data_IF_014811451662
#
_entry.id   IF_014811451662
#
_cell.length_a   1.000
_cell.length_b   1.000
_cell.length_c   1.000
_cell.angle_alpha   90.00
_cell.angle_beta   90.00
_cell.angle_gamma   90.00
#
_symmetry.space_group_name_H-M   'P 1'
#
loop_
_entity.id
_entity.type
_entity.pdbx_description
1 polymer ?
#
# COMPACT_ATOMS: atom_id res chain seq x y z
N UNK A 1 -15.64 -32.31 -27.39
CA UNK A 1 -15.75 -31.22 -27.36
C UNK A 1 -15.09 -30.28 -26.52
N UNK A 2 -14.45 -29.36 -26.26
CA UNK A 2 -13.31 -28.48 -25.46
C UNK A 2 -14.28 -28.03 -24.83
N UNK A 3 -13.51 -27.71 -23.41
CA UNK A 3 -13.86 -26.83 -22.45
C UNK A 3 -13.16 -25.36 -22.72
N UNK A 4 -14.04 -24.20 -22.89
CA UNK A 4 -13.85 -23.45 -23.64
C UNK A 4 -13.36 -22.54 -21.37
N UNK A 5 -12.37 -22.20 -21.35
CA UNK A 5 -12.23 -21.91 -19.86
C UNK A 5 -12.56 -20.14 -20.68
N UNK A 6 -13.51 -19.55 -19.74
CA UNK A 6 -14.03 -18.66 -20.04
C UNK A 6 -12.81 -17.45 -18.99
N UNK A 7 -12.07 -16.50 -19.62
CA UNK A 7 -11.52 -15.97 -18.25
C UNK A 7 -12.27 -14.73 -18.13
N UNK A 8 -12.00 -14.31 -16.90
CA UNK A 8 -12.86 -13.35 -16.32
C UNK A 8 -12.52 -11.71 -16.68
N UNK A 9 -14.02 -11.65 -16.90
CA UNK A 9 -13.65 -10.27 -17.12
C UNK A 9 -13.00 -8.99 -16.47
N UNK A 10 -11.63 -7.71 -16.85
CA UNK A 10 -11.78 -7.35 -16.51
C UNK A 10 -12.30 -6.09 -16.80
N UNK A 11 -12.16 -4.74 -15.60
CA UNK A 11 -13.76 -3.78 -15.48
C UNK A 11 -11.99 -2.68 -15.39
N UNK A 12 -12.28 -2.07 -16.30
CA UNK A 12 -11.06 -0.64 -16.03
C UNK A 12 -11.73 0.04 -15.27
N UNK A 13 -11.11 0.96 -14.59
CA UNK A 13 -11.64 1.96 -13.51
C UNK A 13 -10.48 3.03 -13.30
N UNK A 14 -11.06 4.59 -13.59
CA UNK A 14 -9.69 5.29 -12.67
C UNK A 14 -9.23 5.01 -11.69
N UNK A 15 -7.97 4.60 -11.99
CA UNK A 15 -6.41 4.75 -10.91
C UNK A 15 -6.61 2.45 -10.98
N UNK A 16 -6.91 2.02 -11.77
CA UNK A 16 -6.92 0.48 -11.85
C UNK A 16 -7.15 -0.51 -12.24
N UNK A 17 -7.28 -1.63 -12.22
CA UNK A 17 -7.71 -2.98 -13.26
C UNK A 17 -8.76 -3.31 -11.96
N UNK A 18 -10.24 -3.76 -11.97
CA UNK A 18 -11.03 -4.65 -11.21
C UNK A 18 -10.93 -5.94 -12.12
N UNK A 19 -10.50 -7.38 -11.43
CA UNK A 19 -10.91 -8.35 -12.37
C UNK A 19 -12.45 -9.16 -11.72
N UNK A 20 -13.39 -8.96 -12.34
CA UNK A 20 -14.46 -9.57 -12.31
C UNK A 20 -14.53 -10.76 -12.86
N UNK A 21 -13.84 -12.32 -12.11
CA UNK A 21 -14.20 -13.48 -11.72
C UNK A 21 -15.53 -14.29 -11.82
N UNK A 22 -15.87 -14.47 -12.58
CA UNK A 22 -17.39 -15.75 -12.67
C UNK A 22 -16.40 -17.12 -11.60
N UNK A 23 -15.88 -16.83 -10.70
CA UNK A 23 -15.39 -17.94 -9.76
C UNK A 23 -14.65 -17.99 -8.91
N UNK A 24 -14.39 -17.95 -7.89
CA UNK A 24 -14.11 -17.84 -6.41
C UNK A 24 -14.53 -16.56 -5.85
N UNK A 25 -14.62 -16.40 -4.70
CA UNK A 25 -14.83 -15.59 -3.78
C UNK A 25 -14.02 -14.52 -3.21
N UNK A 26 -13.07 -15.26 -3.27
CA UNK A 26 -11.85 -13.83 -2.47
C UNK A 26 -10.89 -13.69 -3.59
N UNK A 27 -11.26 -13.07 -4.79
CA UNK A 27 -10.48 -11.99 -5.76
C UNK A 27 -11.04 -11.00 -5.49
N UNK A 28 -12.53 -10.61 -5.23
CA UNK A 28 -13.03 -9.09 -4.62
C UNK A 28 -11.97 -8.00 -3.88
N UNK A 29 -10.88 -9.26 -3.29
CA UNK A 29 -10.73 -8.48 -1.88
C UNK A 29 -8.84 -8.26 -2.14
N UNK A 30 -8.41 -8.61 -3.52
CA UNK A 30 -7.56 -8.30 -4.37
C UNK A 30 -7.25 -7.16 -5.08
N UNK A 31 -5.95 -6.10 -5.04
CA UNK A 31 -5.86 -5.26 -5.98
C UNK A 31 -5.01 -5.64 -6.71
N UNK A 32 -4.34 -5.29 -7.62
CA UNK A 32 -2.57 -5.13 -8.18
C UNK A 32 -2.33 -4.01 -8.27
N UNK A 33 -0.72 -4.15 -8.49
CA UNK A 33 -0.05 -3.15 -8.23
C UNK A 33 1.28 -3.40 -8.91
N UNK A 34 2.00 -2.36 -9.18
CA UNK A 34 3.23 -2.66 -10.16
C UNK A 34 4.32 -3.42 -9.44
N UNK A 35 4.44 -4.22 -7.97
CA UNK A 35 5.13 -5.09 -7.22
C UNK A 35 4.27 -6.24 -7.27
N UNK A 36 3.01 -6.51 -7.75
CA UNK A 36 2.27 -7.76 -7.56
C UNK A 36 0.88 -7.22 -6.66
N UNK A 37 -0.38 -8.86 -6.79
CA UNK A 37 -1.31 -8.34 -6.06
C UNK A 37 -1.26 -8.63 -4.46
N UNK A 38 -2.31 -7.14 -3.91
CA UNK A 38 -2.21 -7.07 -2.46
C UNK A 38 -3.36 -7.13 -2.06
N UNK A 39 -3.77 -7.15 -0.64
CA UNK A 39 -5.06 -7.27 -0.41
C UNK A 39 -5.08 -5.76 0.38
N UNK A 40 -6.70 -5.52 0.17
CA UNK A 40 -7.06 -3.85 0.10
C UNK A 40 -7.72 -3.56 1.12
N UNK A 41 -7.44 -4.86 2.20
CA UNK A 41 -7.82 -4.47 3.79
C UNK A 41 -6.67 -4.05 4.42
N UNK A 42 -6.91 -3.32 5.19
CA UNK A 42 -5.65 -2.74 6.30
C UNK A 42 -6.49 -2.72 7.55
N UNK A 43 -5.11 -3.43 8.29
CA UNK A 43 -5.41 -3.46 10.06
C UNK A 43 -4.31 -2.58 10.35
N UNK A 44 -5.33 -1.79 10.97
CA UNK A 44 -4.92 -0.44 12.07
C UNK A 44 -4.46 -1.05 13.19
N UNK A 45 -2.98 -0.48 13.97
CA UNK A 45 -3.68 -0.70 15.20
C UNK A 45 -4.30 -0.11 16.32
N UNK A 46 -4.44 -0.35 17.46
CA UNK A 46 -5.90 0.11 18.17
C UNK A 46 -5.96 1.54 18.28
N UNK A 47 -4.90 2.14 18.38
CA UNK A 47 -4.78 3.89 18.68
C UNK A 47 -4.59 4.44 17.67
N UNK A 48 -4.60 3.75 16.30
CA UNK A 48 -4.53 4.29 14.76
C UNK A 48 -5.93 4.23 14.38
N UNK A 49 -6.71 3.14 14.97
CA UNK A 49 -7.95 3.13 14.35
C UNK A 49 -8.74 4.09 15.19
N UNK A 50 -8.83 4.24 16.28
CA UNK A 50 -9.55 5.04 17.67
C UNK A 50 -9.70 6.55 16.48
N UNK A 51 -7.91 7.05 16.22
CA UNK A 51 -7.75 8.49 15.54
C UNK A 51 -8.71 8.40 14.41
N UNK A 52 -8.80 7.77 13.79
CA UNK A 52 -9.11 7.63 12.25
C UNK A 52 -10.29 7.34 12.00
N UNK A 53 -11.14 6.69 13.14
CA UNK A 53 -12.62 6.76 13.36
C UNK A 53 -13.58 7.97 13.92
N UNK A 54 -12.30 8.79 14.73
CA UNK A 54 -12.98 10.27 15.20
C UNK A 54 -12.54 11.07 13.64
N UNK A 55 -11.77 11.01 12.95
CA UNK A 55 -11.83 11.71 11.96
C UNK A 55 -12.76 11.37 10.93
N UNK A 56 -13.30 10.41 10.31
CA UNK A 56 -14.52 9.80 10.11
C UNK A 56 -16.04 10.59 10.58
N UNK A 57 -16.19 10.09 11.89
CA UNK A 57 -16.92 10.69 11.77
C UNK A 57 -17.32 12.16 12.40
N UNK A 58 -16.76 12.72 12.52
CA UNK A 58 -16.17 14.65 12.09
C UNK A 58 -16.51 14.43 10.84
N UNK A 59 -16.36 14.03 10.12
CA UNK A 59 -16.50 14.14 8.45
C UNK A 59 -17.65 13.86 8.11
N UNK A 60 -18.79 13.19 8.70
CA UNK A 60 -19.82 12.35 8.14
C UNK A 60 -19.63 11.58 7.23
N UNK A 61 -18.68 10.72 7.35
CA UNK A 61 -18.70 9.89 6.57
C UNK A 61 -19.08 8.38 6.83
N UNK A 62 -20.31 7.55 5.84
CA UNK A 62 -20.52 6.73 6.47
C UNK A 62 -19.74 5.12 5.61
N UNK A 63 -18.69 5.71 5.02
CA UNK A 63 -17.58 4.73 4.59
C UNK A 63 -16.33 4.77 4.74
N UNK A 64 -15.46 4.09 5.53
CA UNK A 64 -13.91 3.89 5.57
C UNK A 64 -13.44 4.84 4.34
N UNK A 65 -13.55 3.92 3.34
CA UNK A 65 -12.95 4.56 1.83
C UNK A 65 -12.85 6.17 1.88
N UNK A 66 -13.82 6.72 2.12
CA UNK A 66 -14.52 8.24 1.76
C UNK A 66 -13.47 9.16 2.53
N UNK A 67 -13.20 8.49 4.14
CA UNK A 67 -12.40 9.08 5.07
C UNK A 67 -10.61 9.35 4.62
N UNK A 68 -10.88 7.72 3.78
CA UNK A 68 -9.05 7.63 3.79
C UNK A 68 -8.83 8.52 1.79
N UNK A 69 -9.76 8.32 1.34
CA UNK A 69 -9.87 9.46 0.11
C UNK A 69 -9.60 10.86 0.55
N UNK A 70 -10.33 11.26 1.46
CA UNK A 70 -9.98 12.72 1.81
C UNK A 70 -8.71 12.59 2.72
N UNK A 71 -8.22 11.66 3.50
CA UNK A 71 -6.90 11.94 3.98
C UNK A 71 -6.14 12.05 2.84
N UNK A 72 -5.64 11.02 1.69
CA UNK A 72 -5.06 10.97 0.92
C UNK A 72 -4.99 12.35 0.18
N UNK A 73 -6.10 13.00 -0.66
CA UNK A 73 -6.33 14.40 -1.02
C UNK A 73 -5.62 15.58 -0.07
N UNK A 74 -5.84 15.69 1.57
CA UNK A 74 -5.49 16.48 2.37
C UNK A 74 -3.74 16.26 2.54
N UNK A 75 -3.17 15.26 2.31
CA UNK A 75 -2.00 14.79 2.37
C UNK A 75 -0.82 15.03 0.70
N UNK A 76 -2.15 14.88 -0.41
CA UNK A 76 -1.03 15.02 -1.67
C UNK A 76 -0.01 16.21 -1.19
N UNK A 77 0.35 17.26 -0.83
CA UNK A 77 1.25 18.59 -0.89
C UNK A 77 2.53 17.58 -0.09
N UNK A 78 2.12 17.04 1.04
CA UNK A 78 3.01 15.85 1.95
C UNK A 78 3.90 15.00 0.93
N UNK A 79 2.78 14.46 0.17
CA UNK A 79 3.52 13.15 -0.57
C UNK A 79 4.24 13.60 -1.48
N UNK A 80 3.70 14.67 -2.17
CA UNK A 80 4.56 15.00 -3.38
C UNK A 80 6.56 15.51 -2.77
N UNK A 81 6.68 15.88 -1.78
CA UNK A 81 7.66 16.21 -0.85
C UNK A 81 8.63 15.39 -0.42
N UNK A 82 7.82 14.02 -0.68
CA UNK A 82 9.06 12.78 -0.57
C UNK A 82 9.19 12.55 -2.07
N UNK A 83 8.98 12.86 -2.79
CA UNK A 83 9.78 12.72 -3.97
C UNK A 83 10.99 13.28 -4.05
N UNK A 84 10.85 14.48 -3.81
CA UNK A 84 11.90 15.64 -3.54
C UNK A 84 13.08 15.33 -2.78
N UNK A 85 12.61 14.24 -1.47
CA UNK A 85 13.87 13.84 -0.61
C UNK A 85 14.95 13.15 -1.24
N UNK A 86 16.30 13.65 -1.32
CA UNK A 86 17.24 12.57 -1.73
C UNK A 86 16.78 10.99 -0.54
N UNK A 87 17.01 10.19 -1.51
CA UNK A 87 16.83 8.86 -0.91
C UNK A 87 16.89 8.78 0.81
N UNK A 88 16.56 8.37 1.42
CA UNK A 88 17.16 8.42 2.79
C UNK A 88 18.47 7.14 2.68
N UNK A 89 19.09 6.77 3.28
CA UNK A 89 20.27 5.71 2.75
C UNK A 89 19.07 4.34 3.32
N UNK A 90 19.13 3.64 2.42
CA UNK A 90 18.45 2.30 2.45
C UNK A 90 19.54 1.67 3.03
N UNK A 91 18.36 1.47 4.67
CA UNK A 91 19.15 0.76 5.73
C UNK A 91 20.38 -0.16 5.61
N UNK A 92 21.22 -0.19 6.20
CA UNK A 92 22.44 -0.80 5.61
C UNK A 92 21.95 -2.35 6.09
N UNK A 93 21.27 -3.35 5.19
CA UNK A 93 21.13 -4.06 5.73
C UNK A 93 22.19 -5.36 5.15
N UNK A 94 23.13 -5.35 5.76
CA UNK A 94 24.54 -6.25 5.41
C UNK A 94 25.89 -6.00 5.67
N UNK A 95 26.08 -4.59 6.31
CA UNK A 95 26.89 -4.38 7.07
C UNK A 95 27.14 -4.94 8.13
N UNK A 96 27.68 -6.48 7.89
CA UNK A 96 28.51 -6.76 9.32
C UNK A 96 29.37 -6.22 10.28
N UNK A 97 28.37 -5.59 11.33
CA UNK A 97 29.13 -4.52 12.63
C UNK A 97 30.53 -5.29 12.81
N UNK A 98 31.10 -6.54 12.24
CA UNK A 98 32.30 -6.76 12.39
C UNK A 98 33.46 -6.01 11.54
N UNK A 99 32.60 -6.27 9.97
CA UNK A 99 33.22 -5.20 8.73
C UNK A 99 33.90 -3.85 8.94
N UNK A 100 32.73 -3.20 9.65
CA UNK A 100 32.91 -1.69 9.84
C UNK A 100 34.02 -1.62 11.09
N UNK A 101 33.67 -2.38 11.90
CA UNK A 101 34.97 -2.35 13.30
C UNK A 101 36.07 -2.38 12.73
N UNK A 102 36.27 -3.56 11.31
CA UNK A 102 37.41 -3.97 11.06
C UNK A 102 38.36 -2.24 10.22
N UNK A 103 37.16 -1.96 9.34
CA UNK A 103 37.54 -1.02 8.88
C UNK A 103 38.28 0.62 9.71
N UNK A 104 37.37 0.67 10.72
CA UNK A 104 38.08 1.51 11.88
C UNK A 104 39.00 1.22 12.38
N UNK A 105 39.71 -0.02 12.54
CA UNK A 105 40.79 -0.36 13.21
C UNK A 105 42.22 -0.44 12.45
N UNK A 106 42.00 -0.63 10.92
CA UNK A 106 42.47 -0.82 10.10
C UNK A 106 43.25 0.38 9.33
N UNK A 107 42.49 1.76 9.65
CA UNK A 107 42.60 3.05 8.64
C UNK A 107 43.35 4.50 9.58
N UNK A 108 44.33 3.59 10.43
CA UNK A 108 44.75 4.72 11.99
C UNK A 108 46.18 4.40 11.76
#
# INVERSE_FOLDING_TARGET
MAMKSTGGEIVQVQGGHILRATGRKDRHSKVFTAKGPRDRRVRLAAHTAIQFYDVQDRLGYDRPSKAVDWLLNKAKNAIAKLDEMPESPKQYTGLNLVAVLSAVVKGG
#
